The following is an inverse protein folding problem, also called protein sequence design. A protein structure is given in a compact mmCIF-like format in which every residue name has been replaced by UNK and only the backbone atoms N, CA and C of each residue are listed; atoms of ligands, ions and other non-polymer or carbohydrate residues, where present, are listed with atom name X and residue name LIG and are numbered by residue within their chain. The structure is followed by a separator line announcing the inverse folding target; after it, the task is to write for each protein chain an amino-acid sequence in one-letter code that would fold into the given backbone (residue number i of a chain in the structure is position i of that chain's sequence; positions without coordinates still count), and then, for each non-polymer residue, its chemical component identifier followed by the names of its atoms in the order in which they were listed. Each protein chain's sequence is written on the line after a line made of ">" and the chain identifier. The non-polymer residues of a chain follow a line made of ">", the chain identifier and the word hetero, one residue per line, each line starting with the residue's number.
data_IF_980958872827
#
_entry.id   IF_980958872827
#
_cell.length_a   1.000
_cell.length_b   1.000
_cell.length_c   1.000
_cell.angle_alpha   90.00
_cell.angle_beta   90.00
_cell.angle_gamma   90.00
#
_symmetry.space_group_name_H-M   'P 1'
#
loop_
_entity.id
_entity.type
_entity.pdbx_description
1 polymer ?
#
# COMPACT_ATOMS: atom_id res chain seq x y z
N UNK A 1 40.44 -4.78 -10.88
CA UNK A 1 39.66 -5.43 -10.24
C UNK A 1 40.32 -5.13 -8.67
N UNK A 2 40.70 -4.11 -8.41
CA UNK A 2 41.36 -3.24 -6.83
C UNK A 2 40.61 -2.35 -6.58
N UNK A 3 39.79 -1.81 -7.47
CA UNK A 3 38.77 -0.54 -7.41
C UNK A 3 37.89 -0.97 -6.07
N UNK A 4 37.13 -1.80 -6.83
CA UNK A 4 35.48 -2.09 -6.45
C UNK A 4 35.47 -2.70 -4.73
N UNK A 5 36.91 -2.60 -4.42
CA UNK A 5 37.35 -3.43 -2.96
C UNK A 5 37.05 -2.24 -2.08
N UNK A 6 37.94 -1.64 -2.56
CA UNK A 6 38.52 -0.56 -1.46
C UNK A 6 37.52 0.68 -2.01
N UNK A 7 36.56 1.13 -3.04
CA UNK A 7 35.17 1.76 -2.65
C UNK A 7 33.55 1.07 -1.27
N UNK A 8 34.21 -0.09 -1.71
CA UNK A 8 33.39 -0.68 -0.75
C UNK A 8 33.57 -1.01 0.68
N UNK A 9 34.85 -0.93 1.23
CA UNK A 9 35.53 -0.68 2.44
C UNK A 9 35.15 0.73 2.77
N UNK A 10 35.47 1.97 1.96
CA UNK A 10 35.48 3.28 2.19
C UNK A 10 34.03 3.73 2.66
N UNK A 11 33.13 3.03 2.07
CA UNK A 11 31.73 3.03 2.15
C UNK A 11 31.13 2.36 3.34
N UNK A 12 31.61 1.53 4.09
CA UNK A 12 31.17 1.23 4.75
C UNK A 12 32.62 1.70 6.36
N UNK A 13 33.43 2.43 6.33
CA UNK A 13 33.86 2.97 7.04
C UNK A 13 33.33 4.36 7.14
N UNK A 14 32.89 4.99 6.55
CA UNK A 14 31.72 6.47 6.27
C UNK A 14 30.76 5.82 6.68
N UNK A 15 29.65 5.11 6.79
CA UNK A 15 28.57 4.41 7.34
C UNK A 15 28.56 4.30 8.79
N UNK A 16 30.02 3.53 9.32
CA UNK A 16 30.44 3.66 10.66
C UNK A 16 30.35 4.93 11.80
N UNK A 17 31.46 5.90 11.02
CA UNK A 17 31.73 7.24 11.64
C UNK A 17 30.42 7.89 11.77
N UNK A 18 29.18 7.73 11.04
CA UNK A 18 28.40 8.68 10.54
C UNK A 18 27.22 8.35 11.71
N UNK A 19 27.17 6.59 12.02
CA UNK A 19 26.65 6.16 13.02
C UNK A 19 26.93 6.58 14.18
N UNK A 20 28.58 6.75 14.78
CA UNK A 20 28.94 6.66 15.49
C UNK A 20 28.58 8.52 16.23
N UNK A 21 29.21 9.22 15.28
CA UNK A 21 28.44 10.76 15.22
C UNK A 21 26.79 10.88 15.49
N UNK A 22 26.21 10.05 14.77
CA UNK A 22 24.48 10.37 15.25
C UNK A 22 23.97 9.66 16.76
N UNK A 23 25.12 8.52 17.52
CA UNK A 23 24.39 7.79 18.39
C UNK A 23 25.26 8.71 19.63
N UNK A 24 26.58 10.05 19.45
CA UNK A 24 27.25 10.68 20.30
C UNK A 24 26.53 12.09 20.28
N UNK A 25 25.47 12.28 18.94
CA UNK A 25 24.23 13.32 19.78
C UNK A 25 23.97 14.51 18.70
N UNK A 26 24.92 13.92 17.70
CA UNK A 26 24.88 15.00 16.55
C UNK A 26 23.81 14.88 15.84
N UNK A 27 22.91 16.23 15.59
CA UNK A 27 21.15 16.05 14.95
C UNK A 27 21.87 15.81 13.32
N UNK A 28 22.18 16.67 12.99
CA UNK A 28 22.67 16.32 11.44
C UNK A 28 22.91 14.86 10.97
N UNK A 29 24.08 14.27 11.42
CA UNK A 29 24.05 12.97 11.50
C UNK A 29 23.30 11.93 11.74
N UNK A 30 22.73 12.09 12.44
CA UNK A 30 21.26 11.30 12.83
C UNK A 30 20.21 11.52 12.21
N UNK A 31 20.06 12.69 11.98
CA UNK A 31 19.15 13.07 10.63
C UNK A 31 18.87 12.34 9.22
N UNK A 32 20.00 12.72 8.54
CA UNK A 32 20.52 12.18 7.92
C UNK A 32 20.14 10.66 7.78
N UNK A 33 20.84 9.95 8.92
CA UNK A 33 20.71 8.79 8.86
C UNK A 33 19.55 7.91 9.13
N UNK A 34 18.47 8.67 9.73
CA UNK A 34 17.10 7.78 9.91
C UNK A 34 16.42 8.31 8.22
N UNK A 35 16.57 9.20 7.89
CA UNK A 35 16.19 9.58 6.49
C UNK A 35 16.19 8.73 5.26
N UNK A 36 17.58 7.81 5.59
CA UNK A 36 17.80 6.78 4.91
C UNK A 36 16.67 5.90 4.31
N UNK A 37 16.59 5.52 6.19
CA UNK A 37 15.46 4.45 6.19
C UNK A 37 14.24 4.86 6.59
N UNK A 38 13.47 6.15 6.15
CA UNK A 38 12.28 6.34 5.82
C UNK A 38 11.68 5.92 4.75
N UNK A 39 11.95 5.75 3.57
CA UNK A 39 10.86 4.89 2.35
C UNK A 39 10.03 3.59 2.77
N UNK A 40 11.23 2.90 3.75
CA UNK A 40 11.47 1.49 3.81
C UNK A 40 10.23 1.14 5.46
N UNK A 41 10.52 2.22 5.99
CA UNK A 41 9.70 2.27 7.81
C UNK A 41 8.31 2.71 7.15
N UNK A 42 8.29 3.95 6.32
CA UNK A 42 6.88 4.57 6.15
C UNK A 42 6.05 2.94 5.38
N UNK A 43 6.57 2.19 4.03
CA UNK A 43 5.79 1.26 3.96
C UNK A 43 5.30 0.16 5.16
N UNK A 44 6.81 -0.19 6.32
CA UNK A 44 6.16 -0.74 7.44
C UNK A 44 5.56 -0.57 7.88
N UNK A 45 4.75 0.15 8.05
CA UNK A 45 3.78 1.42 8.86
C UNK A 45 2.71 1.30 8.17
N UNK A 46 2.82 1.72 7.09
CA UNK A 46 1.29 1.70 6.26
C UNK A 46 0.78 -0.09 5.87
N UNK A 47 2.05 -1.17 5.98
CA UNK A 47 1.38 -2.25 6.31
C UNK A 47 0.41 -2.54 7.66
N UNK A 48 1.17 -1.93 8.61
CA UNK A 48 0.01 -1.81 9.84
C UNK A 48 -1.17 -1.44 9.89
N UNK A 49 -1.01 -0.11 9.66
CA UNK A 49 -2.44 0.78 9.93
C UNK A 49 -3.03 1.00 8.30
N UNK A 50 -2.78 0.68 7.01
CA UNK A 50 -3.37 0.80 5.75
C UNK A 50 -3.60 1.77 5.89
N UNK A 51 -3.23 3.48 5.90
CA UNK A 51 -3.43 4.89 5.25
C UNK A 51 -1.97 5.17 4.84
N UNK A 52 -1.86 5.85 4.09
CA UNK A 52 -0.13 6.05 3.73
C UNK A 52 -0.27 7.71 5.33
N UNK A 53 -1.16 8.62 5.61
CA UNK A 53 -0.58 10.08 6.22
C UNK A 53 -0.69 9.11 7.90
N UNK A 54 -1.27 7.71 8.30
CA UNK A 54 -0.78 7.52 9.53
C UNK A 54 0.19 6.64 9.43
N UNK A 55 1.16 6.65 8.33
CA UNK A 55 2.31 5.93 8.53
C UNK A 55 3.50 6.86 8.35
N UNK A 56 2.75 8.07 7.20
CA UNK A 56 3.95 8.78 7.63
C UNK A 56 4.25 9.57 9.47
N UNK A 57 2.72 9.76 10.03
CA UNK A 57 2.12 10.55 11.56
C UNK A 57 3.68 9.38 11.99
N UNK A 58 3.31 7.54 11.72
CA UNK A 58 4.30 6.82 12.50
C UNK A 58 5.93 7.21 12.30
N UNK A 59 6.16 7.32 11.33
CA UNK A 59 7.69 7.41 10.87
C UNK A 59 7.86 8.60 11.50
N UNK A 60 7.25 9.74 11.54
CA UNK A 60 7.89 10.87 12.25
C UNK A 60 7.93 10.40 14.08
N UNK A 61 7.12 10.13 14.36
CA UNK A 61 7.05 9.80 15.75
C UNK A 61 8.29 8.62 15.96
N UNK A 62 8.74 7.40 15.10
CA UNK A 62 9.64 6.80 15.58
C UNK A 62 10.97 7.02 15.40
N UNK A 63 10.97 8.17 14.48
CA UNK A 63 12.48 9.15 14.44
C UNK A 63 12.45 9.85 15.87
N UNK A 64 11.74 10.35 15.93
CA UNK A 64 11.70 10.73 17.57
C UNK A 64 12.03 10.24 18.93
N UNK A 65 11.56 9.13 18.86
CA UNK A 65 11.86 7.53 19.72
C UNK A 65 13.22 7.13 19.80
N UNK A 66 13.30 7.76 18.09
CA UNK A 66 14.96 7.00 17.70
C UNK A 66 15.77 7.68 18.96
N UNK A 67 15.69 8.98 18.43
CA UNK A 67 16.41 10.25 18.96
C UNK A 67 16.85 10.18 20.29
N UNK A 68 15.19 10.09 20.92
CA UNK A 68 15.83 10.12 22.53
C UNK A 68 16.07 8.84 22.74
N UNK A 69 16.20 7.78 22.49
CA UNK A 69 16.55 6.52 22.74
C UNK A 69 18.10 5.62 22.23
N UNK A 70 18.63 6.76 21.55
CA UNK A 70 19.91 6.46 20.86
C UNK A 70 21.09 6.09 21.67
N UNK A 71 20.92 6.89 22.93
CA UNK A 71 22.03 6.34 24.00
C UNK A 71 21.86 4.64 24.13
N UNK A 72 20.71 4.11 23.97
CA UNK A 72 20.47 2.58 23.97
C UNK A 72 20.78 1.84 23.29
N UNK A 73 21.43 2.10 22.16
CA UNK A 73 22.16 1.51 20.98
C UNK A 73 22.90 0.82 21.18
N UNK A 74 22.71 -0.77 21.53
CA UNK A 74 24.10 -1.17 22.33
C UNK A 74 24.85 -2.20 20.95
N UNK A 75 24.26 -2.09 19.70
CA UNK A 75 24.96 -2.59 18.35
C UNK A 75 24.78 -4.07 18.51
N UNK A 76 24.02 -4.60 19.49
CA UNK A 76 23.62 -5.88 19.28
C UNK A 76 22.68 -6.64 17.77
N UNK A 77 22.02 -5.01 17.28
CA UNK A 77 21.34 -5.75 16.54
C UNK A 77 21.91 -4.52 15.24
N UNK A 78 21.56 -4.57 13.84
CA UNK A 78 21.53 -3.63 13.08
C UNK A 78 21.28 -2.40 13.31
N UNK A 79 21.48 -1.37 13.11
CA UNK A 79 20.61 0.20 13.13
C UNK A 79 19.18 -0.07 12.42
N UNK A 80 19.18 -0.24 11.37
CA UNK A 80 17.86 -0.83 11.14
C UNK A 80 16.98 -1.55 11.40
N UNK A 81 17.69 -2.76 11.70
CA UNK A 81 16.62 -3.48 12.79
C UNK A 81 16.05 -2.98 14.12
N UNK A 82 16.87 -1.96 14.61
CA UNK A 82 16.65 -1.39 15.79
C UNK A 82 15.66 -0.24 15.75
N UNK A 83 15.94 0.55 14.41
CA UNK A 83 14.51 1.51 13.89
C UNK A 83 13.44 0.53 13.71
N UNK A 84 12.93 -0.66 13.26
CA UNK A 84 12.11 -1.16 12.60
C UNK A 84 11.28 -1.74 13.84
N UNK A 85 12.69 -2.66 15.04
CA UNK A 85 11.96 -2.44 16.58
C UNK A 85 10.89 -1.44 17.13
N UNK A 86 11.63 -0.01 17.01
CA UNK A 86 10.86 1.20 17.75
C UNK A 86 9.77 1.60 16.36
N UNK A 87 9.37 1.30 15.07
CA UNK A 87 8.74 1.43 14.47
C UNK A 87 7.23 0.56 14.56
N UNK A 88 7.76 -0.86 15.06
CA UNK A 88 6.81 -1.72 15.36
C UNK A 88 6.30 -1.98 16.55
N UNK A 89 6.46 -0.68 17.64
CA UNK A 89 5.64 -0.83 18.68
C UNK A 89 5.70 0.14 18.43
N UNK A 90 6.02 1.21 18.03
CA UNK A 90 4.87 2.45 17.60
C UNK A 90 3.35 2.22 16.70
N UNK A 91 3.37 1.40 16.05
CA UNK A 91 2.23 0.63 15.03
C UNK A 91 1.30 0.00 16.12
N UNK A 92 1.99 -1.11 17.21
CA UNK A 92 1.13 -1.32 18.08
C UNK A 92 0.59 -1.00 19.06
N UNK A 93 1.06 0.59 19.53
CA UNK A 93 0.34 1.39 20.47
C UNK A 93 -0.67 1.79 19.59
N UNK A 94 -0.72 2.48 18.18
CA UNK A 94 -1.56 3.01 17.52
C UNK A 94 -2.70 1.84 17.55
N UNK A 95 -2.31 1.00 16.73
CA UNK A 95 -3.37 0.13 16.55
C UNK A 95 -4.46 -0.37 17.83
N UNK A 96 -4.16 0.27 19.21
CA UNK A 96 -4.63 0.23 20.18
C UNK A 96 -5.72 1.38 20.86
N UNK A 97 -5.38 1.94 19.77
CA UNK A 97 -6.09 3.61 20.21
C UNK A 97 -6.98 3.72 18.96
N UNK A 98 -6.88 3.23 17.60
CA UNK A 98 -7.24 3.35 16.46
C UNK A 98 -8.46 2.51 16.12
N UNK A 99 -9.46 2.53 15.56
CA UNK A 99 -10.25 1.71 15.06
C UNK A 99 -9.53 0.91 13.79
N UNK A 100 -9.74 -0.06 13.17
CA UNK A 100 -9.54 -1.11 12.41
C UNK A 100 -10.16 -0.36 11.20
N UNK A 101 -9.25 -0.34 9.99
CA UNK A 101 -9.65 -0.18 8.97
C UNK A 101 -10.31 -1.21 8.31
N UNK A 102 -11.69 -0.73 7.75
CA UNK A 102 -12.79 -1.45 6.61
C UNK A 102 -12.52 -1.15 5.29
N UNK A 103 -13.47 -1.80 4.69
CA UNK A 103 -13.53 -2.11 3.28
C UNK A 103 -15.09 -2.08 2.89
N UNK A 104 -16.11 -1.12 2.34
CA UNK A 104 -17.51 -1.25 2.25
C UNK A 104 -17.99 -2.20 2.28
N UNK A 105 -17.49 -3.28 1.33
CA UNK A 105 -18.43 -4.76 1.34
C UNK A 105 -18.39 -5.61 3.07
N UNK A 106 -17.77 -4.93 3.99
CA UNK A 106 -17.26 -5.51 5.56
C UNK A 106 -18.40 -4.40 6.12
N UNK A 107 -19.04 -3.43 5.69
CA UNK A 107 -19.77 -2.49 6.61
C UNK A 107 -21.56 -2.54 5.80
N UNK A 108 -21.46 -3.06 4.29
CA UNK A 108 -22.93 -3.36 4.03
C UNK A 108 -22.78 -3.83 3.47
N UNK A 109 -24.27 -4.40 2.81
CA UNK A 109 -24.61 -5.02 1.65
C UNK A 109 -24.37 -4.27 0.33
N UNK A 110 -24.46 -4.88 -0.56
CA UNK A 110 -24.07 -3.99 -1.94
C UNK A 110 -25.48 -3.36 -2.36
N UNK A 111 -25.60 -2.27 -2.87
CA UNK A 111 -26.12 -1.38 -2.95
C UNK A 111 -26.93 -1.93 -4.69
N UNK A 112 -28.11 -0.96 -4.51
CA UNK A 112 -29.21 -0.55 -5.83
C UNK A 112 -27.87 -0.18 -6.83
N UNK A 113 -27.99 -0.72 -7.84
CA UNK A 113 -27.48 0.14 -8.91
C UNK A 113 -27.77 1.13 -9.68
N UNK A 114 -28.86 2.01 -9.49
CA UNK A 114 -30.06 2.55 -9.81
C UNK A 114 -30.04 4.02 -9.26
N UNK A 115 -29.87 3.85 -7.68
CA UNK A 115 -29.62 4.63 -6.23
C UNK A 115 -28.18 4.86 -6.64
N UNK A 116 -28.19 6.70 -6.07
CA UNK A 116 -26.71 7.35 -5.88
C UNK A 116 -25.75 6.79 -4.92
N UNK A 117 -25.14 6.85 -4.60
CA UNK A 117 -23.80 6.42 -3.90
C UNK A 117 -24.70 7.13 -2.57
N UNK A 118 -24.15 6.65 -1.36
CA UNK A 118 -24.63 6.95 -0.27
C UNK A 118 -23.27 8.31 0.09
N UNK A 119 -23.41 9.49 1.08
CA UNK A 119 -22.52 10.43 1.29
C UNK A 119 -21.24 9.64 2.30
N UNK A 120 -20.04 10.28 1.69
CA UNK A 120 -19.15 9.86 2.37
C UNK A 120 -19.03 9.89 4.16
N UNK A 121 -18.69 8.38 4.80
CA UNK A 121 -18.63 8.56 6.53
C UNK A 121 -17.04 8.64 7.00
N UNK A 122 -17.00 8.78 7.97
CA UNK A 122 -15.95 9.03 8.60
C UNK A 122 -15.62 7.52 9.48
N UNK A 123 -15.55 6.76 8.81
CA UNK A 123 -14.88 5.86 9.06
C UNK A 123 -13.47 5.11 8.91
N UNK A 124 -12.75 4.31 9.40
CA UNK A 124 -11.20 4.33 8.94
C UNK A 124 -11.33 3.15 7.85
N UNK A 125 -11.42 4.22 6.60
CA UNK A 125 -11.24 3.45 5.45
C UNK A 125 -9.60 2.78 4.88
N UNK A 126 -9.59 1.53 4.54
CA UNK A 126 -8.55 1.38 3.92
C UNK A 126 -8.15 1.93 2.77
N UNK A 127 -6.63 2.95 2.69
CA UNK A 127 -6.45 3.67 1.23
C UNK A 127 -5.54 2.83 1.22
N UNK A 128 -5.25 3.05 -0.61
CA UNK A 128 -4.15 2.87 -2.13
C UNK A 128 -2.63 3.14 -0.87
N UNK A 129 -2.03 2.13 -1.74
CA UNK A 129 -0.67 2.50 -1.75
C UNK A 129 0.49 3.09 -2.80
N UNK A 130 0.82 4.31 -2.68
CA UNK A 130 1.10 4.14 -4.13
C UNK A 130 2.51 3.58 -4.67
N UNK A 131 2.70 3.03 -5.76
CA UNK A 131 3.76 2.32 -6.36
C UNK A 131 4.96 3.21 -6.54
N UNK A 132 4.81 4.40 -6.56
CA UNK A 132 6.27 5.21 -6.53
C UNK A 132 6.79 5.19 -5.38
N UNK A 133 5.94 5.22 -3.95
CA UNK A 133 6.74 5.49 -2.77
C UNK A 133 7.26 4.34 -2.65
N UNK A 134 7.24 2.88 -3.13
CA UNK A 134 7.87 1.66 -3.11
C UNK A 134 8.78 1.30 -3.84
N UNK A 135 8.96 2.41 -5.00
CA UNK A 135 9.93 2.53 -6.44
C UNK A 135 11.07 2.71 -5.22
N UNK A 136 10.75 4.11 -4.57
CA UNK A 136 11.62 4.79 -3.63
C UNK A 136 12.94 3.88 -2.29
N UNK A 137 11.95 2.47 -2.05
CA UNK A 137 12.23 1.78 -1.26
C UNK A 137 13.68 0.82 -2.12
N UNK A 138 13.55 0.39 -3.42
CA UNK A 138 14.18 -0.36 -4.18
C UNK A 138 15.28 1.02 -4.25
N UNK A 139 14.91 2.12 -4.69
CA UNK A 139 16.13 3.46 -5.28
C UNK A 139 17.13 3.44 -3.93
N UNK A 140 16.77 3.65 -2.76
CA UNK A 140 17.05 3.77 -1.77
C UNK A 140 18.40 2.47 -1.14
N UNK A 141 18.87 1.54 -2.33
CA UNK A 141 19.90 0.72 -2.06
C UNK A 141 19.98 -0.42 -0.54
N UNK A 142 18.32 -0.26 -0.29
CA UNK A 142 19.18 -1.03 1.35
C UNK A 142 18.51 -2.34 0.72
N UNK A 143 19.70 -3.41 0.85
CA UNK A 143 19.36 -4.86 0.55
C UNK A 143 18.26 -5.17 -0.69
N UNK A 144 18.94 -5.67 -1.74
CA UNK A 144 18.17 -5.98 -2.83
C UNK A 144 17.38 -7.00 -2.60
N UNK A 145 17.84 -8.04 -1.64
CA UNK A 145 16.83 -8.93 -0.80
C UNK A 145 15.66 -8.80 -0.27
N UNK A 146 15.70 -7.52 0.83
CA UNK A 146 14.89 -6.97 1.33
C UNK A 146 13.76 -6.41 0.37
N UNK A 147 14.74 -5.33 -0.69
CA UNK A 147 13.42 -4.77 -1.45
C UNK A 147 12.44 -5.50 -2.36
N UNK A 148 13.00 -6.96 -2.44
CA UNK A 148 12.18 -7.69 -3.05
C UNK A 148 10.64 -7.48 -2.09
N UNK A 149 9.98 -6.66 -2.07
CA UNK A 149 8.67 -6.35 -1.09
C UNK A 149 7.71 -6.73 -2.52
N UNK A 150 7.31 -8.38 -1.61
CA UNK A 150 6.49 -9.49 -2.49
C UNK A 150 5.42 -8.60 -2.36
N UNK A 151 4.89 -9.03 -4.04
CA UNK A 151 3.94 -7.79 -4.25
C UNK A 151 2.50 -8.31 -3.62
N UNK A 152 2.42 -9.48 -3.24
CA UNK A 152 1.40 -10.24 -2.19
C UNK A 152 1.07 -9.24 -1.14
N UNK A 153 2.32 -8.98 -0.20
CA UNK A 153 2.28 -8.19 0.82
C UNK A 153 1.77 -6.89 0.61
N UNK A 154 1.38 -6.21 -0.53
CA UNK A 154 1.24 -4.83 -0.42
C UNK A 154 -0.32 -4.85 -1.28
N UNK A 155 -0.89 -5.89 -1.81
CA UNK A 155 -1.99 -6.08 -2.28
C UNK A 155 -3.17 -5.57 -1.35
N UNK A 156 -4.55 -4.99 -2.24
CA UNK A 156 -5.12 -4.22 -0.93
C UNK A 156 -6.13 -5.29 -0.38
N UNK A 157 -6.27 -6.61 -1.10
CA UNK A 157 -6.67 -7.88 -0.55
C UNK A 157 -6.21 -8.68 0.37
N UNK A 158 -4.87 -8.28 0.55
CA UNK A 158 -3.99 -8.98 1.60
C UNK A 158 -3.83 -7.85 2.68
N UNK A 159 -4.17 -6.62 2.15
CA UNK A 159 -3.77 -5.38 3.35
C UNK A 159 -5.35 -5.59 4.05
N UNK A 160 -6.34 -6.11 3.64
CA UNK A 160 -7.89 -5.62 4.31
C UNK A 160 -7.87 -6.89 5.30
N UNK A 161 -7.12 -8.20 4.68
CA UNK A 161 -7.65 -9.23 5.15
C UNK A 161 -6.46 -9.08 6.53
N UNK A 162 -5.11 -8.41 6.72
CA UNK A 162 -4.27 -8.45 8.00
C UNK A 162 -4.94 -7.51 8.69
N UNK A 163 -5.91 -6.60 8.46
CA UNK A 163 -6.73 -5.88 9.47
C UNK A 163 -7.90 -6.30 10.13
N UNK A 164 -7.97 -7.63 9.96
CA UNK A 164 -8.75 -8.29 10.75
C UNK A 164 -7.99 -9.49 11.90
N UNK A 165 -6.70 -9.27 11.90
CA UNK A 165 -5.46 -9.74 12.47
C UNK A 165 -5.40 -9.14 13.71
N UNK A 166 -5.26 -9.64 15.20
CA UNK A 166 -5.02 -9.09 16.41
C UNK A 166 -3.31 -8.11 16.36
N UNK A 167 -3.49 -6.82 16.70
CA UNK A 167 -1.96 -6.50 16.43
C UNK A 167 -0.87 -7.34 16.42
N UNK A 168 -0.74 -7.97 17.42
CA UNK A 168 0.73 -8.77 17.93
C UNK A 168 0.54 -9.87 16.89
N UNK A 169 -0.78 -10.90 16.29
CA UNK A 169 -0.28 -11.24 15.44
C UNK A 169 0.12 -11.12 14.13
N UNK A 170 -0.32 -9.67 13.67
CA UNK A 170 0.09 -8.88 12.53
C UNK A 170 1.09 -8.98 12.75
N UNK A 171 1.41 -8.20 14.06
CA UNK A 171 3.18 -7.80 14.18
C UNK A 171 4.22 -9.07 13.38
N UNK A 172 3.39 -9.95 14.14
CA UNK A 172 4.57 -11.28 13.65
C UNK A 172 4.69 -11.76 12.57
N UNK A 173 3.56 -11.71 12.14
CA UNK A 173 2.90 -12.26 10.47
C UNK A 173 3.67 -10.75 9.47
N UNK A 174 4.02 -9.74 9.78
CA UNK A 174 5.01 -8.19 9.00
C UNK A 174 6.71 -9.05 8.91
N UNK A 175 6.34 -8.97 10.21
CA UNK A 175 8.12 -9.23 10.47
C UNK A 175 8.71 -10.52 10.43
N UNK A 176 8.14 -11.87 10.30
CA UNK A 176 8.62 -12.95 9.77
C UNK A 176 8.06 -13.24 8.62
N UNK A 177 7.11 -12.69 7.87
CA UNK A 177 6.72 -13.29 6.23
C UNK A 177 7.05 -12.08 5.44
N UNK A 178 7.14 -10.80 6.11
CA UNK A 178 7.62 -9.57 4.58
C UNK A 178 8.96 -9.31 5.09
N UNK A 179 9.11 -9.01 6.42
CA UNK A 179 10.84 -8.51 6.72
C UNK A 179 11.64 -9.41 6.46
N UNK A 180 11.16 -10.78 7.27
CA UNK A 180 12.13 -11.78 7.06
C UNK A 180 13.09 -12.13 8.13
N UNK A 181 12.31 -11.28 9.85
CA UNK A 181 13.49 -12.01 10.65
C UNK A 181 12.99 -13.18 11.19
N UNK A 182 13.93 -13.70 11.80
CA UNK A 182 14.31 -14.73 12.36
C UNK A 182 13.51 -14.97 13.33
N UNK A 183 12.70 -16.00 14.28
CA UNK A 183 11.76 -16.70 15.60
C UNK A 183 12.46 -15.82 16.53
N UNK A 184 13.80 -15.87 16.69
CA UNK A 184 15.17 -14.89 17.76
C UNK A 184 14.53 -13.42 17.93
N UNK A 185 14.46 -13.04 16.55
CA UNK A 185 15.12 -11.47 16.44
C UNK A 185 13.24 -10.99 16.58
N UNK A 186 12.33 -11.96 15.96
CA UNK A 186 11.05 -11.45 16.62
C UNK A 186 10.61 -11.40 17.64
N UNK A 187 10.31 -12.31 18.43
CA UNK A 187 10.52 -12.42 19.55
C UNK A 187 11.14 -11.70 20.58
N UNK A 188 12.54 -11.27 20.60
CA UNK A 188 13.11 -10.35 21.39
C UNK A 188 12.54 -8.82 21.08
N UNK A 189 11.81 -8.86 19.77
CA UNK A 189 11.39 -7.21 19.59
C UNK A 189 9.94 -7.19 20.00
N UNK A 190 9.36 -7.69 20.22
CA UNK A 190 8.28 -7.71 20.37
C UNK A 190 8.01 -8.56 22.38
N UNK A 191 9.10 -8.36 22.86
CA UNK A 191 9.28 -8.94 23.88
C UNK A 191 8.09 -10.68 24.70
N UNK A 192 8.42 -11.51 23.76
CA UNK A 192 7.80 -12.52 23.96
C UNK A 192 8.42 -13.66 23.71
N UNK A 193 8.13 -15.08 23.98
CA UNK A 193 9.07 -16.17 23.88
C UNK A 193 8.94 -16.83 22.34
N UNK A 194 9.83 -17.33 21.80
CA UNK A 194 9.97 -17.83 20.47
C UNK A 194 8.81 -19.16 20.07
N UNK A 195 8.29 -20.00 21.28
CA UNK A 195 7.00 -20.06 20.77
C UNK A 195 5.94 -19.84 21.14
N UNK A 196 5.76 -18.89 21.85
CA UNK A 196 4.45 -17.91 21.30
C UNK A 196 4.41 -16.96 20.04
N UNK A 197 6.07 -16.36 19.77
CA UNK A 197 5.86 -16.01 18.40
C UNK A 197 5.47 -16.97 17.18
N UNK A 198 5.93 -18.32 17.87
CA UNK A 198 5.44 -19.54 16.75
C UNK A 198 3.99 -19.61 16.34
N UNK A 199 3.76 -19.78 17.64
CA UNK A 199 2.42 -20.19 17.65
C UNK A 199 1.13 -18.72 17.39
N UNK A 200 2.04 -17.62 17.37
CA UNK A 200 0.80 -16.29 16.65
C UNK A 200 1.31 -16.10 15.15
N UNK A 201 2.23 -16.63 14.86
CA UNK A 201 2.21 -17.32 13.27
C UNK A 201 1.42 -17.95 13.00
N UNK A 202 1.32 -18.95 13.21
CA UNK A 202 0.39 -20.10 13.13
C UNK A 202 -0.94 -19.44 12.85
N UNK A 203 -1.55 -18.60 13.88
CA UNK A 203 -2.77 -18.31 13.88
C UNK A 203 -2.72 -17.01 12.78
N UNK A 204 -2.00 -16.59 12.56
CA UNK A 204 -2.32 -15.45 11.36
C UNK A 204 -2.48 -15.54 10.50
N UNK A 205 -1.96 -17.01 10.01
CA UNK A 205 -1.45 -17.49 8.62
C UNK A 205 -3.03 -18.04 8.49
N UNK A 206 -3.32 -18.49 9.25
CA UNK A 206 -4.98 -19.48 9.25
C UNK A 206 -6.13 -18.38 9.27
N UNK A 207 -5.47 -17.47 9.90
CA UNK A 207 -6.94 -16.58 9.54
C UNK A 207 -6.52 -15.83 7.90
N UNK A 208 -5.93 -15.90 7.63
CA UNK A 208 -5.54 -15.15 6.24
C UNK A 208 -5.90 -16.15 5.30
N UNK A 209 -5.41 -17.45 5.54
CA UNK A 209 -5.84 -18.30 4.60
C UNK A 209 -7.42 -18.72 4.82
N UNK A 210 -8.38 -18.19 5.61
CA UNK A 210 -10.27 -18.37 5.36
C UNK A 210 -10.58 -17.08 5.10
N UNK A 211 -9.81 -15.64 5.14
CA UNK A 211 -10.11 -14.43 4.50
C UNK A 211 -9.52 -14.29 3.17
N UNK A 212 -8.53 -14.38 2.51
CA UNK A 212 -7.64 -14.49 1.78
C UNK A 212 -7.65 -15.60 1.17
N UNK A 213 -8.08 -16.12 -0.35
CA UNK A 213 -7.70 -17.22 -0.96
C UNK A 213 -6.74 -16.77 -2.01
N UNK A 214 -5.13 -17.33 -1.54
CA UNK A 214 -4.28 -16.99 -2.32
C UNK A 214 -4.24 -17.48 -3.76
N UNK A 215 -4.52 -16.93 -4.68
CA UNK A 215 -3.91 -17.29 -6.37
C UNK A 215 -2.95 -18.03 -6.36
N UNK A 216 -3.09 -18.86 -7.02
CA UNK A 216 -1.79 -20.01 -7.44
C UNK A 216 -0.17 -19.41 -7.69
N UNK A 217 0.33 -20.61 -6.74
CA UNK A 217 2.14 -20.70 -6.48
C UNK A 217 2.96 -20.12 -7.44
N UNK A 218 2.33 -20.15 -8.94
CA UNK A 218 3.25 -20.17 -10.20
C UNK A 218 3.46 -18.82 -10.65
N UNK A 219 2.19 -17.76 -9.96
CA UNK A 219 2.18 -15.97 -10.49
C UNK A 219 3.32 -15.27 -9.10
N UNK A 220 3.96 -16.31 -7.94
CA UNK A 220 5.00 -15.63 -6.97
C UNK A 220 6.15 -15.18 -7.38
N UNK A 221 6.48 -15.70 -8.53
CA UNK A 221 7.40 -15.01 -9.24
C UNK A 221 7.69 -14.48 -10.04
N UNK A 222 6.39 -13.74 -10.62
CA UNK A 222 6.32 -12.65 -11.15
C UNK A 222 6.68 -11.41 -10.44
N UNK A 223 8.20 -11.40 -10.11
CA UNK A 223 8.50 -9.95 -9.31
C UNK A 223 8.00 -8.73 -9.86
N UNK A 224 7.59 -7.52 -9.23
CA UNK A 224 7.67 -6.42 -8.88
C UNK A 224 7.42 -5.60 -9.50
N UNK A 225 7.02 -6.09 -11.03
CA UNK A 225 6.06 -4.92 -11.94
C UNK A 225 4.89 -5.54 -12.45
N UNK A 226 3.67 -4.49 -12.55
CA UNK A 226 2.44 -5.12 -13.07
C UNK A 226 2.67 -5.60 -14.62
N UNK A 227 2.27 -7.00 -14.81
CA UNK A 227 2.25 -8.02 -16.30
C UNK A 227 2.31 -7.10 -17.37
N UNK A 228 2.39 -8.18 -18.36
CA UNK A 228 2.05 -7.72 -19.79
C UNK A 228 0.84 -7.70 -19.76
N UNK A 229 0.27 -8.91 -19.20
CA UNK A 229 -1.28 -9.01 -19.39
C UNK A 229 -2.24 -7.37 -18.76
N UNK A 230 -1.58 -7.60 -17.40
CA UNK A 230 -2.33 -6.07 -16.66
C UNK A 230 -1.71 -4.86 -17.03
N UNK A 231 -0.64 -4.63 -18.24
CA UNK A 231 -0.26 -3.24 -18.75
C UNK A 231 -1.66 -3.27 -19.75
N UNK A 232 -1.87 -4.33 -20.41
CA UNK A 232 -2.73 -4.27 -21.21
C UNK A 232 -4.02 -4.19 -21.13
N UNK A 233 -4.34 -4.76 -20.07
CA UNK A 233 -5.70 -4.58 -19.45
C UNK A 233 -6.30 -2.95 -18.92
N UNK A 234 -5.25 -2.89 -18.42
CA UNK A 234 -5.02 -0.89 -17.90
C UNK A 234 -5.20 -0.24 -19.12
N UNK A 235 -4.54 -0.73 -20.04
CA UNK A 235 -4.60 0.28 -21.56
C UNK A 235 -5.70 0.52 -21.76
N UNK A 236 -6.54 -0.74 -22.19
CA UNK A 236 -7.51 -1.13 -22.56
C UNK A 236 -8.71 -0.21 -21.94
N UNK A 237 -8.83 -0.19 -20.43
CA UNK A 237 -9.49 0.74 -19.14
C UNK A 237 -9.00 1.86 -19.31
N UNK A 238 -8.60 2.16 -19.71
CA UNK A 238 -7.56 4.01 -19.52
C UNK A 238 -8.29 4.51 -20.78
N UNK A 239 -8.31 3.48 -21.82
CA UNK A 239 -9.27 4.13 -23.58
C UNK A 239 -10.75 3.96 -23.37
N UNK A 240 -11.20 3.06 -22.40
CA UNK A 240 -12.65 3.25 -22.08
C UNK A 240 -13.13 4.38 -21.64
N UNK A 241 -12.86 4.55 -20.17
CA UNK A 241 -12.73 5.57 -19.33
C UNK A 241 -12.84 6.87 -20.18
N UNK A 242 -11.22 7.07 -21.17
CA UNK A 242 -11.13 8.41 -22.13
C UNK A 242 -12.68 8.55 -23.03
N UNK A 243 -12.92 7.54 -23.45
CA UNK A 243 -14.52 7.61 -24.48
C UNK A 243 -15.72 7.66 -24.08
N UNK A 244 -15.38 7.22 -22.26
CA UNK A 244 -16.80 6.96 -21.50
C UNK A 244 -17.21 5.77 -22.10
N UNK A 245 -16.95 4.90 -22.83
CA UNK A 245 -17.59 3.54 -23.32
C UNK A 245 -17.80 2.31 -22.61
N UNK A 246 -18.94 2.28 -21.83
CA UNK A 246 -19.56 1.50 -21.04
C UNK A 246 -19.51 0.11 -21.47
N UNK A 247 -19.53 -0.22 -22.67
CA UNK A 247 -19.53 -1.46 -23.69
C UNK A 247 -17.75 -2.26 -23.46
N UNK A 248 -17.09 -1.09 -23.50
CA UNK A 248 -15.53 -1.92 -23.63
C UNK A 248 -15.63 -2.02 -22.30
N UNK A 249 -16.10 -1.18 -21.16
CA UNK A 249 -15.10 -1.03 -19.95
C UNK A 249 -16.03 -2.90 -19.22
N UNK A 250 -17.45 -2.93 -19.64
CA UNK A 250 -17.58 -4.23 -19.20
C UNK A 250 -17.20 -5.57 -20.22
N UNK A 251 -16.66 -5.26 -21.16
CA UNK A 251 -15.97 -6.68 -22.10
C UNK A 251 -14.71 -6.93 -21.24
N UNK A 252 -14.16 -5.84 -20.16
CA UNK A 252 -12.96 -6.01 -19.62
C UNK A 252 -13.23 -7.08 -17.76
N UNK A 253 -14.48 -6.92 -17.61
CA UNK A 253 -14.87 -7.34 -16.43
C UNK A 253 -15.16 -8.68 -16.35
N UNK A 254 -14.44 -9.15 -15.53
CA UNK A 254 -15.49 -10.67 -15.20
C UNK A 254 -16.48 -11.03 -14.46
N UNK A 255 -17.30 -12.01 -14.91
CA UNK A 255 -18.81 -11.88 -14.53
C UNK A 255 -19.03 -11.27 -13.14
N UNK A 256 -18.21 -12.07 -11.92
CA UNK A 256 -18.50 -11.59 -11.00
C UNK A 256 -17.62 -10.39 -9.85
N UNK A 257 -17.03 -9.70 -10.78
CA UNK A 257 -16.37 -8.33 -10.94
C UNK A 257 -17.30 -7.51 -9.60
N UNK A 258 -16.50 -6.44 -9.26
CA UNK A 258 -17.13 -5.30 -8.05
C UNK A 258 -16.96 -4.23 -8.53
N UNK A 259 -17.62 -3.25 -7.80
CA UNK A 259 -16.84 -1.86 -7.86
C UNK A 259 -17.32 -1.39 -6.45
N UNK A 260 -16.37 -1.12 -5.78
CA UNK A 260 -16.37 -0.34 -4.45
C UNK A 260 -15.32 1.00 -4.45
N UNK A 261 -16.32 1.95 -3.47
CA UNK A 261 -16.10 3.34 -3.27
C UNK A 261 -16.32 3.90 -2.35
N UNK A 262 -15.16 3.56 -1.49
CA UNK A 262 -14.54 4.41 -0.25
C UNK A 262 -14.31 5.73 -0.65
N UNK A 263 -14.66 6.77 -0.21
CA UNK A 263 -15.32 6.64 1.25
C UNK A 263 -16.71 7.04 1.71
N UNK A 264 -17.56 6.10 0.67
CA UNK A 264 -18.75 5.89 0.66
C UNK A 264 -19.01 4.50 1.25
N UNK A 265 -20.00 4.03 1.88
CA UNK A 265 -20.09 3.07 2.23
C UNK A 265 -20.62 1.77 0.63
N UNK A 266 -20.92 2.52 -0.21
CA UNK A 266 -21.52 1.97 -1.76
C UNK A 266 -20.50 1.16 -2.41
N UNK A 267 -21.25 -0.20 -2.63
CA UNK A 267 -20.39 -0.95 -3.77
C UNK A 267 -21.40 -1.86 -4.24
N UNK A 268 -20.69 -2.51 -5.37
CA UNK A 268 -21.59 -3.40 -6.40
C UNK A 268 -20.94 -4.43 -6.63
N UNK A 269 -21.97 -5.77 -6.51
CA UNK A 269 -21.44 -6.90 -7.11
C UNK A 269 -21.99 -7.62 -8.16
N UNK A 270 -21.19 -8.12 -9.02
CA UNK A 270 -21.05 -8.86 -10.14
C UNK A 270 -21.01 -7.65 -11.80
N UNK A 271 -20.73 -7.80 -12.71
CA UNK A 271 -20.92 -6.93 -13.84
C UNK A 271 -21.80 -6.58 -14.42
N UNK A 272 -22.74 -7.05 -14.27
CA UNK A 272 -24.24 -6.37 -14.84
C UNK A 272 -24.72 -4.66 -13.41
N UNK A 273 -24.73 -5.23 -12.46
CA UNK A 273 -24.44 -4.28 -11.36
C UNK A 273 -23.92 -2.66 -11.57
N UNK A 274 -22.42 -3.45 -11.59
CA UNK A 274 -21.33 -2.65 -11.94
C UNK A 274 -21.30 -1.85 -13.49
N UNK A 275 -21.45 -2.65 -14.44
CA UNK A 275 -22.08 -1.50 -15.67
C UNK A 275 -23.27 -0.88 -15.33
N UNK A 276 -24.51 -1.08 -14.82
CA UNK A 276 -25.90 -1.05 -14.64
C UNK A 276 -25.62 0.64 -13.83
N UNK A 277 -24.53 0.44 -12.86
CA UNK A 277 -24.06 1.71 -12.15
C UNK A 277 -23.13 2.97 -12.44
N UNK A 278 -22.66 2.47 -13.65
CA UNK A 278 -21.27 3.23 -13.73
C UNK A 278 -22.30 4.11 -15.40
N UNK A 279 -22.92 2.97 -16.05
CA UNK A 279 -23.70 3.45 -17.18
C UNK A 279 -24.79 5.05 -16.41
N UNK A 280 -25.21 4.43 -15.54
CA UNK A 280 -26.45 5.44 -14.82
C UNK A 280 -25.87 6.78 -14.40
N UNK A 281 -24.41 6.34 -13.39
CA UNK A 281 -24.04 7.99 -12.44
C UNK A 281 -22.35 8.31 -13.11
N UNK A 282 -21.95 7.95 -13.90
CA UNK A 282 -20.70 7.79 -14.51
C UNK A 282 -20.36 8.49 -15.72
N UNK A 283 -20.97 7.66 -16.83
CA UNK A 283 -20.96 7.38 -18.33
C UNK A 283 -22.36 8.04 -18.51
N UNK A 284 -22.81 8.96 -18.23
CA UNK A 284 -23.92 9.56 -18.20
C UNK A 284 -24.01 10.54 -20.05
N UNK A 285 -24.74 10.55 -20.89
CA UNK A 285 -24.66 11.28 -22.02
C UNK A 285 -23.89 12.55 -22.14
N UNK A 286 -23.66 13.30 -20.51
CA UNK A 286 -23.22 15.10 -20.79
C UNK A 286 -21.89 14.33 -20.38
N UNK A 287 -21.05 13.25 -20.14
CA UNK A 287 -19.59 13.25 -19.64
C UNK A 287 -18.63 12.46 -21.03
N UNK A 288 -19.22 12.67 -22.02
CA UNK A 288 -17.81 12.35 -23.04
C UNK A 288 -17.21 13.94 -23.04
N UNK A 289 -15.92 13.93 -23.07
CA UNK A 289 -14.91 14.53 -22.86
C UNK A 289 -14.90 15.77 -21.79
N UNK A 290 -15.58 15.03 -20.71
CA UNK A 290 -15.44 15.87 -19.23
C UNK A 290 -14.53 14.76 -18.67
N UNK A 291 -14.57 13.71 -18.97
CA UNK A 291 -13.74 12.58 -17.87
C UNK A 291 -11.91 12.79 -18.50
N UNK A 292 -11.38 12.34 -18.13
CA UNK A 292 -9.68 12.19 -18.59
C UNK A 292 -9.25 10.79 -17.35
N UNK A 293 -9.17 9.65 -17.87
CA UNK A 293 -8.32 8.54 -16.98
C UNK A 293 -6.19 8.77 -17.31
N UNK A 294 -5.85 8.37 -16.73
CA UNK A 294 -4.14 8.56 -16.74
C UNK A 294 -3.45 7.34 -15.57
N UNK A 295 -3.31 6.75 -16.25
CA UNK A 295 -2.36 5.10 -16.08
C UNK A 295 -1.54 5.72 -14.77
N UNK A 296 -1.78 4.87 -13.69
CA UNK A 296 -0.62 4.54 -12.91
C UNK A 296 -0.57 3.43 -12.14
N UNK A 297 -0.20 3.46 -10.74
CA UNK A 297 0.01 2.07 -10.04
C UNK A 297 -0.17 2.16 -8.70
N UNK A 298 -1.02 1.85 -7.83
CA UNK A 298 -1.06 1.09 -6.40
C UNK A 298 -0.98 0.17 -5.93
N UNK A 299 -0.34 -0.49 -5.08
CA UNK A 299 -0.37 -1.64 -4.04
C UNK A 299 0.23 -3.11 -5.23
N UNK A 300 1.17 -2.12 -6.02
CA UNK A 300 1.56 -3.53 -7.22
C UNK A 300 0.27 -4.16 -7.78
N UNK A 301 -0.71 -3.29 -8.19
CA UNK A 301 -1.79 -3.28 -8.78
C UNK A 301 -1.89 -2.29 -10.17
N UNK A 302 -2.47 -2.61 -11.12
CA UNK A 302 -2.40 -1.72 -12.12
C UNK A 302 -3.78 -0.70 -11.73
N UNK A 303 -3.55 0.91 -11.76
CA UNK A 303 -4.23 1.99 -11.72
C UNK A 303 -4.38 3.36 -12.18
N UNK A 304 -5.69 3.93 -12.42
CA UNK A 304 -5.87 4.97 -12.99
C UNK A 304 -6.36 6.37 -12.16
N UNK A 305 -5.88 7.66 -12.48
CA UNK A 305 -6.02 8.62 -12.15
C UNK A 305 -7.43 9.26 -12.71
N UNK A 306 -8.67 9.25 -12.12
CA UNK A 306 -9.42 9.71 -13.02
C UNK A 306 -9.66 11.33 -12.58
N UNK A 307 -9.77 12.21 -13.99
CA UNK A 307 -10.03 13.71 -13.93
C UNK A 307 -11.53 14.14 -14.10
N UNK A 308 -12.13 14.88 -13.88
CA UNK A 308 -13.26 15.88 -14.29
C UNK A 308 -13.29 16.79 -14.40
N UNK A 309 -13.39 17.40 -15.19
CA UNK A 309 -13.91 18.78 -15.95
C UNK A 309 -14.44 19.52 -15.04
N UNK A 310 -13.68 20.19 -14.43
CA UNK A 310 -14.94 21.71 -13.75
C UNK A 310 -15.64 22.23 -14.25
N UNK A 311 -16.15 23.27 -14.15
CA UNK A 311 -17.01 24.62 -14.22
C UNK A 311 -16.35 25.48 -15.28
N UNK A 312 -15.08 25.59 -15.03
CA UNK A 312 -14.53 26.48 -15.73
C UNK A 312 -13.36 26.05 -16.90
N UNK A 313 -13.98 24.58 -17.19
CA UNK A 313 -13.59 23.52 -18.10
C UNK A 313 -11.93 23.44 -17.79
N UNK A 314 -11.50 23.31 -16.80
CA UNK A 314 -10.63 22.69 -15.95
C UNK A 314 -10.55 21.29 -15.75
N UNK A 315 -9.43 20.16 -15.72
CA UNK A 315 -9.99 18.73 -15.33
C UNK A 315 -9.16 18.67 -13.75
N UNK A 316 -9.97 18.52 -12.72
CA UNK A 316 -9.45 18.25 -11.40
C UNK A 316 -9.24 16.83 -11.31
N UNK A 317 -8.50 16.30 -10.48
CA UNK A 317 -8.18 14.74 -10.19
C UNK A 317 -9.74 14.63 -8.67
N UNK A 318 -10.31 13.52 -9.14
CA UNK A 318 -11.27 13.04 -8.22
C UNK A 318 -11.31 12.07 -7.78
N UNK A 319 -11.07 10.75 -8.56
CA UNK A 319 -10.72 9.86 -8.15
C UNK A 319 -9.63 8.75 -8.34
N UNK A 320 -8.92 8.05 -7.19
CA UNK A 320 -7.97 6.67 -7.50
C UNK A 320 -8.69 5.52 -7.84
N UNK A 321 -8.67 4.68 -9.16
CA UNK A 321 -9.31 3.75 -9.76
C UNK A 321 -8.19 2.49 -9.45
N UNK A 322 -8.18 1.48 -8.49
CA UNK A 322 -7.45 0.56 -8.66
C UNK A 322 -7.71 -0.78 -8.79
N UNK A 323 -7.35 -1.68 -9.96
CA UNK A 323 -7.79 -2.89 -10.45
C UNK A 323 -7.38 -4.22 -10.11
N UNK A 324 -7.90 -4.80 -9.15
CA UNK A 324 -7.92 -6.28 -9.06
C UNK A 324 -7.99 -7.13 -10.37
N UNK A 325 -6.90 -7.73 -10.61
CA UNK A 325 -6.61 -8.13 -12.29
C UNK A 325 -6.60 -9.92 -11.60
N UNK A 326 -7.44 -10.55 -12.01
CA UNK A 326 -7.37 -12.11 -12.07
C UNK A 326 -7.49 -12.55 -13.33
N UNK A 327 -6.49 -13.03 -14.07
CA UNK A 327 -6.05 -13.02 -15.73
C UNK A 327 -7.08 -14.03 -16.48
N UNK A 328 -7.80 -13.75 -17.40
CA UNK A 328 -7.33 -12.10 -18.25
C UNK A 328 -8.45 -11.07 -18.20
N UNK A 329 -9.18 -11.14 -16.76
CA UNK A 329 -10.30 -10.13 -16.26
C UNK A 329 -9.98 -9.55 -15.21
N UNK A 330 -10.88 -8.06 -15.28
CA UNK A 330 -11.04 -7.28 -13.91
C UNK A 330 -11.69 -7.91 -12.65
N UNK A 331 -11.23 -8.56 -11.36
CA UNK A 331 -12.57 -9.20 -10.91
C UNK A 331 -12.75 -7.71 -9.59
N UNK A 332 -12.15 -6.65 -9.70
CA UNK A 332 -12.28 -5.63 -8.54
C UNK A 332 -11.99 -4.55 -9.35
N UNK A 333 -12.60 -3.60 -9.27
CA UNK A 333 -12.59 -2.03 -9.16
C UNK A 333 -12.57 -1.26 -7.72
N UNK A 334 -11.66 -0.90 -6.90
CA UNK A 334 -11.46 0.04 -5.77
C UNK A 334 -11.43 1.57 -6.45
N UNK A 335 -12.52 2.03 -6.11
CA UNK A 335 -12.51 3.99 -6.66
C UNK A 335 -12.43 3.95 -5.39
N UNK A 336 -11.22 5.00 -5.24
CA UNK A 336 -11.05 6.16 -3.35
C UNK A 336 -10.92 7.91 -3.93
N UNK A 337 -12.10 8.12 -3.57
CA UNK A 337 -11.92 9.52 -3.33
C UNK A 337 -11.09 10.21 -2.79
N UNK A 338 -9.83 10.31 -2.85
CA UNK A 338 -8.84 10.77 -2.16
C UNK A 338 -7.86 11.68 -3.30
N UNK A 339 -8.17 12.85 -3.79
CA UNK A 339 -7.60 13.39 -5.13
C UNK A 339 -5.48 14.41 -4.45
N UNK A 340 -5.48 13.85 -2.81
CA UNK A 340 -4.54 13.74 -2.16
C UNK A 340 -3.57 12.98 -2.50
N UNK A 341 -3.83 11.66 -3.22
CA UNK A 341 -2.85 10.73 -3.33
C UNK A 341 -2.04 10.78 -4.98
N UNK A 342 -2.60 12.17 -6.01
CA UNK A 342 -2.40 11.96 -6.87
C UNK A 342 -1.13 12.57 -7.55
N UNK A 343 -0.67 13.62 -6.60
CA UNK A 343 1.13 14.04 -6.32
C UNK A 343 1.72 12.97 -6.16
N UNK A 344 1.30 11.69 -4.82
CA UNK A 344 2.36 10.81 -4.45
C UNK A 344 2.22 9.18 -5.56
N UNK A 345 1.39 9.67 -6.38
CA UNK A 345 1.18 8.46 -7.19
C UNK A 345 2.03 9.06 -8.75
N UNK A 346 2.16 9.73 -8.72
CA UNK A 346 3.15 10.47 -9.59
C UNK A 346 2.07 11.26 -10.97
N UNK A 347 0.99 11.29 -10.46
CA UNK A 347 -0.29 11.80 -11.37
C UNK A 347 0.05 13.20 -11.24
N UNK A 348 -0.29 14.22 -12.34
CA UNK A 348 -0.41 15.57 -12.42
C UNK A 348 -1.56 16.05 -11.87
N UNK A 349 -1.46 17.30 -11.29
CA UNK A 349 -2.56 18.28 -10.68
C UNK A 349 -3.36 18.41 -11.57
N UNK A 350 -2.99 18.72 -12.57
CA UNK A 350 -3.75 19.18 -13.99
C UNK A 350 -3.65 18.20 -15.05
N UNK A 351 -3.75 17.53 -15.22
CA UNK A 351 -3.32 16.26 -16.87
C UNK A 351 -3.05 17.31 -18.36
N UNK A 352 -2.14 16.96 -18.91
CA UNK A 352 -2.04 17.55 -20.03
C UNK A 352 -2.84 17.53 -21.29
N UNK A 353 -2.70 17.83 -22.18
CA UNK A 353 -4.10 18.21 -23.29
C UNK A 353 -3.75 16.78 -24.05
#
# INVERSE_FOLDING_TARGET
>A
MTDVTTRRGQEKSADADELGAALAGDESAFAALVERHRPELHLHCYRFLGSTQDAEDLVQETFLRAWAKRASFQGRSTFRAWLYGIATNACLDALRRRPRRVTPPEVTGPADPGARPGPATDLAWLEPYPDRLIEDVVAAGVDPEAALVRREATELAFLAAMQHLPPRQRAVLILRDVVEWSAKETAGSLNMTVASANSALQRARETLRRRWVRQDAADRRALARISEVERSLLARMVDAWNRTDINAVAALLGADARLVMPPTTSWYDGRAAVTSFLATHAFTPSMPGRMRAVPTAANRQPALGVYIRDDSGDFRPFALLVLTVESPVVTEMTLFHLPRLFPLCGLPTVPGP
#
